data_IF_534630741566
#
_entry.id   IF_534630741566
#
_cell.length_a   1.000
_cell.length_b   1.000
_cell.length_c   1.000
_cell.angle_alpha   90.00
_cell.angle_beta   90.00
_cell.angle_gamma   90.00
#
_symmetry.space_group_name_H-M   'P 1'
#
loop_
_entity.id
_entity.type
_entity.pdbx_description
1 polymer ?
#
# COMPACT_ATOMS: atom_id res chain seq x y z
N UNK A 1 4.19 8.50 -13.28
CA UNK A 1 2.76 8.44 -14.67
C UNK A 1 1.78 7.63 -14.09
N UNK A 2 0.73 7.45 -15.12
CA UNK A 2 -0.23 7.05 -14.54
C UNK A 2 -1.42 7.14 -16.40
N UNK A 3 -2.22 6.04 -16.22
CA UNK A 3 -2.86 5.73 -17.42
C UNK A 3 -4.36 5.40 -17.27
N UNK A 4 -5.01 5.93 -17.89
CA UNK A 4 -6.55 5.56 -17.68
C UNK A 4 -6.87 4.60 -19.36
N UNK A 5 -7.73 3.40 -19.04
CA UNK A 5 -7.78 2.43 -19.99
C UNK A 5 -9.38 2.61 -20.16
N UNK A 6 -10.32 3.37 -20.93
CA UNK A 6 -11.71 3.49 -21.18
C UNK A 6 -12.02 2.60 -22.47
N UNK A 7 -13.40 2.04 -22.57
CA UNK A 7 -13.43 1.69 -23.94
C UNK A 7 -14.82 2.61 -24.37
N UNK A 8 -15.28 3.00 -23.36
CA UNK A 8 -16.72 4.01 -23.45
C UNK A 8 -15.48 5.22 -23.96
N UNK A 9 -16.65 5.77 -25.30
CA UNK A 9 -16.18 6.66 -25.67
C UNK A 9 -16.44 8.23 -25.32
N UNK A 10 -18.01 8.02 -24.74
CA UNK A 10 -17.81 9.17 -23.93
C UNK A 10 -17.71 9.60 -22.68
N UNK A 11 -17.36 8.37 -22.04
CA UNK A 11 -16.18 8.50 -20.42
C UNK A 11 -14.90 8.99 -20.74
N UNK A 12 -14.42 8.38 -22.02
CA UNK A 12 -13.11 8.98 -21.85
C UNK A 12 -12.97 10.55 -22.77
N UNK A 13 -14.14 10.68 -23.25
CA UNK A 13 -14.04 12.66 -23.33
C UNK A 13 -14.09 13.11 -22.08
N UNK A 14 -15.25 12.44 -21.17
CA UNK A 14 -15.27 13.63 -19.95
C UNK A 14 -13.06 13.13 -19.05
N UNK A 15 -13.47 11.89 -19.29
CA UNK A 15 -11.61 11.96 -18.58
C UNK A 15 -10.58 13.28 -19.33
N UNK A 16 -10.78 13.49 -20.60
CA UNK A 16 -10.10 13.80 -21.42
C UNK A 16 -10.22 15.77 -21.15
N UNK A 17 -11.99 15.56 -20.69
CA UNK A 17 -11.98 17.40 -20.27
C UNK A 17 -11.70 17.35 -19.33
N UNK A 18 -11.32 16.65 -18.14
CA UNK A 18 -11.54 16.44 -17.31
C UNK A 18 -9.76 17.00 -16.78
N UNK A 19 -9.11 15.84 -17.23
CA UNK A 19 -7.57 16.41 -17.37
C UNK A 19 -7.17 17.30 -18.03
N UNK A 20 -7.82 18.09 -18.69
CA UNK A 20 -7.81 19.89 -19.21
C UNK A 20 -8.09 20.64 -18.46
N UNK A 21 -9.00 20.37 -17.34
CA UNK A 21 -8.90 21.92 -16.64
C UNK A 21 -7.85 21.68 -15.41
N UNK A 22 -7.45 20.14 -14.94
CA UNK A 22 -6.52 19.76 -13.69
C UNK A 22 -5.33 19.93 -14.22
N UNK A 23 -4.88 19.99 -15.51
CA UNK A 23 -3.46 19.79 -16.21
C UNK A 23 -3.10 19.41 -17.65
N UNK A 24 -2.92 20.58 -18.30
CA UNK A 24 -3.20 20.65 -19.83
C UNK A 24 -2.07 19.57 -19.86
N UNK A 25 -0.57 19.75 -20.12
CA UNK A 25 0.13 18.51 -20.81
C UNK A 25 1.17 18.20 -19.30
N UNK A 26 1.26 17.12 -19.84
CA UNK A 26 1.91 16.08 -18.81
C UNK A 26 3.51 16.05 -18.98
N UNK A 27 4.55 15.85 -18.13
CA UNK A 27 6.18 15.88 -18.07
C UNK A 27 6.59 15.45 -19.36
N UNK A 28 7.30 16.03 -20.37
CA UNK A 28 7.63 14.93 -21.89
C UNK A 28 8.71 14.52 -21.33
N UNK A 29 9.43 14.63 -20.66
CA UNK A 29 10.75 13.77 -19.84
C UNK A 29 10.01 12.46 -19.12
N UNK A 30 9.15 12.94 -18.36
CA UNK A 30 8.20 11.38 -17.56
C UNK A 30 8.07 10.51 -18.74
N UNK A 31 6.92 10.95 -19.78
CA UNK A 31 6.71 10.05 -21.19
C UNK A 31 7.60 9.74 -22.27
N UNK A 32 8.65 10.53 -22.13
CA UNK A 32 9.69 9.69 -22.69
C UNK A 32 10.69 8.23 -22.00
N UNK A 33 10.17 8.77 -20.64
CA UNK A 33 11.06 7.60 -19.45
C UNK A 33 10.08 6.56 -19.23
N UNK A 34 9.02 6.70 -19.14
CA UNK A 34 8.32 5.17 -19.45
C UNK A 34 7.92 4.60 -20.67
N UNK A 35 7.93 5.47 -22.08
CA UNK A 35 8.21 5.22 -22.72
C UNK A 35 9.51 3.99 -23.20
N UNK A 36 10.30 3.98 -22.64
CA UNK A 36 11.32 3.15 -22.84
C UNK A 36 11.25 2.30 -22.17
N UNK A 37 11.14 2.43 -20.54
CA UNK A 37 10.64 1.35 -19.35
C UNK A 37 9.71 0.28 -20.23
N UNK A 38 8.39 0.71 -21.00
CA UNK A 38 7.76 0.08 -21.48
C UNK A 38 7.84 -0.85 -22.64
N UNK A 39 8.97 -0.32 -23.36
CA UNK A 39 9.81 -0.92 -24.59
C UNK A 39 10.67 -2.03 -23.68
N UNK A 40 10.81 -2.20 -22.86
CA UNK A 40 12.05 -2.95 -22.27
C UNK A 40 10.94 -3.56 -20.93
N UNK A 41 10.00 -3.81 -21.10
CA UNK A 41 9.18 -4.09 -20.21
C UNK A 41 9.76 -5.39 -19.86
N UNK A 42 10.01 -6.85 -20.70
CA UNK A 42 10.18 -7.75 -20.83
C UNK A 42 11.59 -8.41 -19.93
N UNK A 43 12.08 -7.63 -19.79
CA UNK A 43 13.41 -7.47 -18.65
C UNK A 43 13.33 -7.73 -17.64
N UNK A 44 12.35 -6.25 -16.92
CA UNK A 44 12.29 -5.88 -15.78
C UNK A 44 11.32 -6.60 -14.58
N UNK A 45 9.87 -6.34 -15.48
CA UNK A 45 8.98 -7.18 -14.63
C UNK A 45 9.12 -8.84 -14.58
N UNK A 46 9.68 -9.37 -14.88
CA UNK A 46 9.68 -11.00 -14.55
C UNK A 46 10.26 -10.47 -12.51
N UNK A 47 11.37 -10.37 -12.71
CA UNK A 47 12.10 -10.16 -11.46
C UNK A 47 11.65 -8.86 -10.05
N UNK A 48 10.51 -8.01 -10.87
CA UNK A 48 9.94 -7.31 -9.65
C UNK A 48 8.63 -7.74 -9.55
N UNK A 49 8.34 -8.81 -10.63
CA UNK A 49 6.83 -9.68 -10.07
C UNK A 49 7.22 -10.74 -9.10
N UNK A 50 8.34 -11.16 -9.07
CA UNK A 50 9.19 -12.18 -8.54
C UNK A 50 9.25 -11.59 -7.01
N UNK A 51 9.95 -10.55 -6.52
CA UNK A 51 10.05 -9.90 -5.43
C UNK A 51 8.69 -9.57 -4.59
N UNK A 52 7.67 -9.16 -5.17
CA UNK A 52 6.53 -8.56 -4.93
C UNK A 52 6.08 -10.41 -4.35
N UNK A 53 5.86 -11.08 -4.84
CA UNK A 53 5.25 -12.37 -4.81
C UNK A 53 5.83 -13.34 -3.25
N UNK A 54 7.67 -12.80 -3.09
CA UNK A 54 8.10 -13.22 -2.24
C UNK A 54 7.64 -12.54 -0.84
N UNK A 55 7.73 -10.86 -1.16
CA UNK A 55 7.07 -9.80 0.21
C UNK A 55 5.80 -10.28 0.32
N UNK A 56 4.91 -10.73 -0.95
CA UNK A 56 3.29 -11.11 -0.34
C UNK A 56 3.41 -11.88 0.47
N UNK A 57 4.06 -13.08 0.21
CA UNK A 57 4.34 -14.50 1.15
C UNK A 57 4.90 -14.28 2.47
N UNK A 58 5.46 -13.28 2.81
CA UNK A 58 5.82 -12.68 3.94
C UNK A 58 4.66 -12.38 4.68
N UNK A 59 4.13 -11.34 3.98
CA UNK A 59 3.07 -10.32 4.43
C UNK A 59 2.12 -11.29 4.90
N UNK A 60 1.39 -12.39 4.13
CA UNK A 60 0.52 -13.53 4.26
C UNK A 60 0.81 -14.32 5.25
N UNK A 61 1.96 -14.80 5.40
CA UNK A 61 2.57 -15.39 6.34
C UNK A 61 2.36 -14.84 7.87
N UNK A 62 2.71 -13.81 7.85
CA UNK A 62 2.79 -12.98 9.59
C UNK A 62 1.29 -12.94 9.27
N UNK A 63 0.23 -11.95 8.63
CA UNK A 63 -0.85 -12.11 8.95
C UNK A 63 -1.62 -13.68 9.04
N UNK A 64 -1.58 -14.25 8.86
CA UNK A 64 -2.21 -15.80 9.29
C UNK A 64 -1.84 -16.12 10.44
N UNK A 65 -0.52 -15.50 11.45
CA UNK A 65 0.06 -15.73 12.40
C UNK A 65 -0.54 -14.55 13.72
N UNK A 66 -1.57 -13.73 12.90
CA UNK A 66 -2.06 -12.64 13.49
C UNK A 66 -3.46 -13.13 14.30
N UNK A 67 -3.80 -12.78 15.37
CA UNK A 67 -5.16 -12.68 15.97
C UNK A 67 -5.52 -11.85 16.13
N UNK A 68 -5.26 -10.32 16.47
CA UNK A 68 -5.81 -9.13 16.61
C UNK A 68 -5.94 -8.54 15.24
N UNK A 69 -5.55 -8.80 14.02
CA UNK A 69 -5.92 -8.31 12.77
C UNK A 69 -6.38 -9.25 12.08
N UNK A 70 -6.71 -8.03 10.68
CA UNK A 70 -7.84 -9.45 9.94
C UNK A 70 -7.72 -8.23 8.93
N UNK A 71 -7.82 -8.80 7.76
CA UNK A 71 -7.93 -8.33 6.27
C UNK A 71 -8.68 -8.97 5.04
N UNK A 72 -8.78 -8.46 3.97
CA UNK A 72 -9.37 -9.55 2.85
C UNK A 72 -7.72 -9.41 2.18
N UNK A 73 -7.40 -10.70 1.80
CA UNK A 73 -6.33 -10.86 1.11
C UNK A 73 -6.63 -10.57 -0.18
N UNK A 74 -5.24 -9.48 -0.76
CA UNK A 74 -5.39 -8.97 -1.54
C UNK A 74 -4.96 -10.09 -3.16
N UNK A 75 -6.00 -10.16 -3.83
CA UNK A 75 -5.40 -10.45 -5.58
C UNK A 75 -4.32 -10.36 -6.13
N UNK A 76 -3.84 -8.73 -5.70
CA UNK A 76 -2.26 -8.21 -6.67
C UNK A 76 -2.51 -6.84 -5.96
N UNK A 77 -1.10 -6.46 -6.86
CA UNK A 77 -0.79 -4.85 -6.31
C UNK A 77 0.54 -5.30 -5.04
N UNK A 78 0.54 -4.39 -4.43
CA UNK A 78 1.85 -3.89 -3.43
C UNK A 78 1.60 -3.15 -2.36
N UNK A 79 0.16 -3.16 -2.00
CA UNK A 79 -0.46 -3.04 -0.65
C UNK A 79 -1.86 -3.84 -0.30
N UNK A 80 -1.97 -3.36 1.40
CA UNK A 80 -3.00 -4.76 1.50
C UNK A 80 -3.61 -3.39 2.56
N UNK A 81 -4.95 -3.57 3.03
CA UNK A 81 -5.72 -2.81 4.18
C UNK A 81 -5.85 -3.66 5.37
N UNK A 82 -5.71 -3.78 6.16
CA UNK A 82 -5.97 -4.73 7.54
C UNK A 82 -6.46 -3.56 8.31
N UNK A 83 -7.71 -4.39 9.05
CA UNK A 83 -7.95 -3.49 10.55
C UNK A 83 -7.77 -4.66 11.30
N UNK A 84 -8.07 -3.23 13.16
CA UNK A 84 -7.90 -3.80 14.06
C UNK A 84 -9.28 -4.77 14.46
N UNK A 85 -9.34 -5.99 14.82
CA UNK A 85 -10.66 -6.80 14.95
C UNK A 85 -11.16 -6.21 16.39
N UNK A 86 -10.90 -6.03 17.06
CA UNK A 86 -11.20 -5.48 18.36
C UNK A 86 -10.34 -3.96 18.96
N UNK A 87 -11.20 -2.96 17.89
CA UNK A 87 -10.51 -1.71 18.08
C UNK A 87 -11.06 -0.79 19.37
N UNK A 88 -11.96 -1.62 20.15
CA UNK A 88 -12.71 -1.09 21.51
C UNK A 88 -11.58 -1.68 22.72
N UNK A 89 -10.47 -2.75 22.27
CA UNK A 89 -9.62 -3.11 23.08
C UNK A 89 -8.10 -3.17 22.50
N UNK A 90 -8.01 -1.82 22.10
CA UNK A 90 -7.02 -1.03 21.69
C UNK A 90 -7.01 0.24 21.30
N UNK A 91 -5.98 1.37 22.35
CA UNK A 91 -6.08 2.89 21.81
C UNK A 91 -5.11 2.79 20.73
N UNK A 92 -5.73 3.22 19.92
CA UNK A 92 -5.58 3.47 18.34
C UNK A 92 -4.47 4.83 18.23
N UNK A 93 -4.47 5.50 19.13
CA UNK A 93 -3.36 6.64 19.48
C UNK A 93 -2.16 6.27 19.80
N UNK A 94 -2.44 5.70 20.98
CA UNK A 94 -0.57 4.74 21.90
C UNK A 94 -0.04 3.88 20.56
N UNK A 95 -1.17 2.76 19.47
CA UNK A 95 -0.34 2.16 19.07
C UNK A 95 0.33 3.04 17.56
N UNK A 96 -0.39 3.97 17.14
CA UNK A 96 0.08 5.16 15.53
C UNK A 96 1.76 5.39 16.77
N UNK A 97 1.32 6.12 17.52
CA UNK A 97 2.83 6.95 18.60
C UNK A 97 3.31 6.00 18.38
N UNK A 98 3.68 4.77 19.19
CA UNK A 98 4.46 3.80 19.46
C UNK A 98 5.15 3.06 18.34
N UNK A 99 4.15 3.23 17.44
CA UNK A 99 4.68 2.50 15.70
C UNK A 99 5.60 3.49 14.97
N UNK A 100 5.96 4.91 15.70
CA UNK A 100 6.57 6.22 14.81
C UNK A 100 7.75 6.37 16.34
N UNK A 101 7.30 6.34 17.20
CA UNK A 101 8.05 7.13 18.00
C UNK A 101 9.43 5.77 18.59
N UNK A 102 9.29 4.69 17.96
CA UNK A 102 9.55 3.76 19.10
C UNK A 102 10.61 2.56 18.13
N UNK A 103 9.47 2.58 16.70
CA UNK A 103 10.15 1.42 16.22
C UNK A 103 10.26 2.30 14.67
N UNK A 104 10.19 3.89 14.37
CA UNK A 104 11.08 4.33 13.20
C UNK A 104 9.52 3.88 11.81
N UNK A 105 8.95 3.04 12.35
CA UNK A 105 7.85 2.67 11.31
C UNK A 105 6.50 3.25 10.75
N UNK A 106 5.85 3.52 9.74
CA UNK A 106 4.56 4.24 9.70
C UNK A 106 4.27 2.98 8.26
N UNK A 107 2.62 3.63 8.85
CA UNK A 107 1.38 2.92 7.67
C UNK A 107 0.95 4.04 7.61
N UNK A 108 -0.01 3.91 6.54
CA UNK A 108 -1.08 5.29 6.20
C UNK A 108 -2.25 4.77 7.07
N UNK A 109 -2.96 5.41 7.73
CA UNK A 109 -4.03 5.55 8.95
C UNK A 109 -5.32 5.25 7.96
N UNK A 110 -6.32 4.94 8.46
CA UNK A 110 -7.65 4.84 7.71
C UNK A 110 -8.13 5.94 7.56
N UNK A 111 -8.00 6.85 8.45
CA UNK A 111 -8.97 8.12 8.13
C UNK A 111 -8.04 8.98 6.95
N UNK A 112 -7.21 8.66 6.52
CA UNK A 112 -6.45 9.27 4.69
C UNK A 112 -7.27 8.68 4.03
N UNK A 113 -8.14 7.55 3.95
CA UNK A 113 -8.78 6.79 3.27
C UNK A 113 -10.17 6.75 3.54
N UNK A 114 -10.73 7.45 4.18
CA UNK A 114 -12.16 7.78 4.33
C UNK A 114 -12.44 6.54 5.33
N UNK A 115 -11.93 5.79 5.96
CA UNK A 115 -11.97 4.88 7.09
C UNK A 115 -11.74 4.91 8.02
N UNK A 116 -12.34 4.22 9.58
CA UNK A 116 -11.68 4.37 10.83
C UNK A 116 -10.46 4.70 11.04
N UNK A 117 -9.98 4.87 11.82
CA UNK A 117 -8.63 4.81 12.49
C UNK A 117 -7.92 3.58 12.56
N UNK A 118 -8.46 2.57 12.90
CA UNK A 118 -8.24 1.34 12.97
C UNK A 118 -8.20 0.13 12.00
N UNK A 119 -8.68 1.03 11.04
CA UNK A 119 -7.74 0.66 9.53
C UNK A 119 -6.69 0.65 9.39
N UNK A 120 -5.47 0.74 8.82
CA UNK A 120 -4.62 1.18 8.16
C UNK A 120 -4.16 0.04 6.19
N UNK A 121 -3.36 0.94 5.80
CA UNK A 121 -2.42 1.01 4.65
C UNK A 121 -1.62 0.39 4.47
N UNK A 122 -0.96 -0.87 5.10
CA UNK A 122 0.86 -1.17 4.70
C UNK A 122 0.74 -2.04 3.17
N UNK A 123 1.98 -0.99 2.85
CA UNK A 123 2.62 -1.28 2.08
C UNK A 123 4.00 -2.23 1.99
N UNK A 124 3.77 -3.23 1.23
CA UNK A 124 4.89 -4.33 0.96
C UNK A 124 5.67 -4.64 -0.17
N UNK A 125 5.75 -3.70 -1.13
CA UNK A 125 6.49 -3.57 -2.03
C UNK A 125 7.24 -3.05 -2.63
N UNK A 126 7.59 -1.64 -1.36
CA UNK A 126 8.69 -0.87 -1.48
C UNK A 126 9.68 -1.78 -0.58
N UNK A 127 9.43 -1.85 0.80
CA UNK A 127 11.09 -2.01 1.35
C UNK A 127 11.30 -3.25 1.12
N UNK A 128 12.45 -3.70 1.45
CA UNK A 128 13.44 -5.08 1.36
C UNK A 128 12.51 -6.08 2.02
N UNK A 129 13.20 -7.19 2.09
CA UNK A 129 12.44 -8.29 2.67
C UNK A 129 12.49 -8.18 3.93
N UNK A 130 13.69 -7.72 4.47
CA UNK A 130 14.05 -7.67 5.93
C UNK A 130 13.54 -6.58 6.68
N UNK A 131 13.40 -5.37 6.10
CA UNK A 131 12.73 -3.92 6.42
C UNK A 131 11.40 -4.23 6.76
N UNK A 132 10.91 -5.05 5.49
CA UNK A 132 9.32 -5.74 5.96
C UNK A 132 9.32 -6.51 6.88
N UNK A 133 10.04 -7.34 7.52
CA UNK A 133 10.01 -8.67 8.32
C UNK A 133 9.80 -7.33 9.78
N UNK A 134 10.77 -6.65 9.64
CA UNK A 134 10.94 -5.91 11.09
C UNK A 134 9.98 -5.11 11.19
N UNK A 135 9.50 -4.28 10.13
CA UNK A 135 8.16 -3.47 10.54
C UNK A 135 6.52 -4.40 10.70
N UNK A 136 6.49 -5.03 9.93
CA UNK A 136 5.56 -6.09 10.65
C UNK A 136 5.63 -6.53 11.72
N UNK A 137 7.45 -7.20 12.59
CA UNK A 137 7.12 -7.02 14.69
C UNK A 137 7.11 -5.82 14.89
N UNK A 138 7.64 -4.51 14.59
CA UNK A 138 6.83 -3.66 14.93
C UNK A 138 5.19 -3.42 14.99
N UNK A 139 5.07 -3.25 14.12
CA UNK A 139 3.59 -3.51 14.10
C UNK A 139 2.47 -4.94 15.27
N UNK A 140 3.39 -5.50 15.44
CA UNK A 140 2.76 -6.47 16.32
C UNK A 140 3.15 -5.94 17.50
N UNK A 141 4.07 -5.36 18.13
CA UNK A 141 4.58 -5.43 19.26
C UNK A 141 4.28 -3.62 19.71
N UNK A 142 3.77 -2.50 18.80
CA UNK A 142 2.68 -1.48 18.81
C UNK A 142 1.17 -2.10 19.19
N UNK A 143 0.94 -3.04 18.49
CA UNK A 143 -0.38 -3.28 18.56
C UNK A 143 -0.52 -4.10 20.36
N UNK A 144 0.32 -5.09 20.60
CA UNK A 144 0.58 -5.22 22.42
C UNK A 144 0.89 -4.10 23.17
N UNK A 145 1.64 -3.07 22.93
CA UNK A 145 1.64 -1.59 23.95
C UNK A 145 0.53 -0.98 24.32
N UNK A 146 -0.77 -0.88 22.89
CA UNK A 146 -1.68 -0.31 23.00
C UNK A 146 -2.64 -1.03 23.07
N UNK A 147 -2.44 -2.36 23.81
CA UNK A 147 -3.76 -3.06 24.53
C UNK A 147 -4.23 -2.79 26.39
N UNK A 148 -5.49 -2.60 25.76
CA UNK A 148 -6.35 -2.03 27.04
C UNK A 148 -6.14 -2.98 27.74
#
# INVERSE_FOLDING_TARGET
MGWIFCRDKKLMNTFLAAKEQIYICGSALDEAVAYHYLQQKDQYLGSIAADIRDKFTIMKTWMEAQNKLEWIEPNGGVVCFPRIKHPERVDVNIFYETLIKEYSTYVGPGHWFDMPRHYMRVGFGWPSKEELKEGLAALGKSLEAAMK
#
